data_IF_666234981779
#
_entry.id   IF_666234981779
#
_cell.length_a   1.000
_cell.length_b   1.000
_cell.length_c   1.000
_cell.angle_alpha   90.00
_cell.angle_beta   90.00
_cell.angle_gamma   90.00
#
_symmetry.space_group_name_H-M   'P 1'
#
loop_
_entity.id
_entity.type
_entity.pdbx_description
1 polymer ?
#
# COMPACT_ATOMS: atom_id res chain seq x y z
N UNK A 1 -5.00 -4.21 -19.35
CA UNK A 1 -4.02 -2.83 -18.65
C UNK A 1 -3.26 -2.30 -19.34
N UNK A 2 -2.94 -1.44 -19.34
CA UNK A 2 -2.05 -0.24 -19.94
C UNK A 2 -0.94 -0.39 -19.43
N UNK A 3 0.06 -0.78 -19.82
CA UNK A 3 1.56 -1.04 -19.51
C UNK A 3 2.44 0.50 -18.88
N UNK A 4 3.38 -0.34 -17.37
CA UNK A 4 3.59 1.10 -17.68
C UNK A 4 4.82 1.86 -18.53
N UNK A 5 4.76 2.59 -19.19
CA UNK A 5 6.02 3.76 -20.03
C UNK A 5 6.89 4.54 -18.67
N UNK A 6 7.53 4.76 -19.50
CA UNK A 6 9.15 5.74 -18.68
C UNK A 6 8.36 6.97 -18.35
N UNK A 7 7.86 7.81 -19.12
CA UNK A 7 6.91 9.05 -19.21
C UNK A 7 6.18 9.49 -17.89
N UNK A 8 5.53 7.70 -17.29
CA UNK A 8 4.47 8.20 -15.87
C UNK A 8 5.26 7.78 -14.81
N UNK A 9 6.26 6.90 -15.07
CA UNK A 9 7.48 6.39 -14.03
C UNK A 9 7.84 7.89 -13.37
N UNK A 10 8.58 7.96 -14.72
CA UNK A 10 9.67 9.14 -13.99
C UNK A 10 8.70 10.61 -13.38
N UNK A 11 7.52 10.96 -14.00
CA UNK A 11 6.61 12.04 -13.31
C UNK A 11 6.17 11.59 -12.41
N UNK A 12 5.77 10.26 -11.98
CA UNK A 12 5.56 9.83 -10.66
C UNK A 12 6.68 9.96 -9.96
N UNK A 13 7.84 9.78 -10.09
CA UNK A 13 9.43 10.19 -9.29
C UNK A 13 8.87 11.71 -9.00
N UNK A 14 9.03 12.55 -9.95
CA UNK A 14 9.08 13.86 -9.92
C UNK A 14 8.18 14.25 -9.09
N UNK A 15 6.51 13.53 -9.15
CA UNK A 15 5.86 14.03 -8.14
C UNK A 15 6.15 14.21 -6.54
N UNK A 16 6.32 12.70 -6.62
CA UNK A 16 6.80 12.30 -5.41
C UNK A 16 7.77 13.19 -4.31
N UNK A 17 8.81 13.43 -5.19
CA UNK A 17 9.93 14.45 -4.75
C UNK A 17 9.52 15.52 -4.58
N UNK A 18 8.69 16.37 -5.31
CA UNK A 18 8.52 17.85 -5.41
C UNK A 18 6.98 17.98 -4.52
N UNK A 19 6.21 17.48 -4.74
CA UNK A 19 4.88 17.34 -4.28
C UNK A 19 4.52 16.85 -3.13
N UNK A 20 4.99 16.26 -2.53
CA UNK A 20 5.05 15.63 -1.26
C UNK A 20 5.72 16.01 -0.48
N UNK A 21 5.60 16.01 1.28
CA UNK A 21 6.62 16.12 2.45
C UNK A 21 7.28 14.47 2.59
N UNK A 22 6.57 13.50 1.94
CA UNK A 22 7.69 12.29 2.47
C UNK A 22 9.07 12.21 2.22
N UNK A 23 9.69 11.26 2.67
CA UNK A 23 11.20 10.69 2.21
C UNK A 23 11.56 10.48 0.84
N UNK A 24 12.10 11.28 -0.03
CA UNK A 24 12.66 10.59 -0.89
C UNK A 24 13.57 9.40 -1.26
N UNK A 25 12.86 8.61 0.10
CA UNK A 25 13.70 6.96 -0.11
C UNK A 25 12.73 6.03 -0.47
N UNK A 26 11.40 6.60 -0.48
CA UNK A 26 9.88 6.28 -1.05
C UNK A 26 9.88 5.06 0.06
N UNK A 27 10.23 5.65 1.30
CA UNK A 27 9.83 4.96 2.84
C UNK A 27 10.73 3.58 2.87
N UNK A 28 12.03 2.89 2.48
CA UNK A 28 12.78 2.48 2.29
C UNK A 28 13.03 2.01 3.76
N UNK A 29 13.77 3.06 4.41
CA UNK A 29 14.16 2.90 5.71
C UNK A 29 12.43 2.24 6.67
N UNK A 30 11.60 2.94 6.58
CA UNK A 30 10.37 2.27 7.15
C UNK A 30 9.68 1.10 7.09
N UNK A 31 10.56 0.48 6.16
CA UNK A 31 9.75 -1.14 5.72
C UNK A 31 11.29 -1.79 6.54
N UNK A 32 11.81 -1.17 6.89
CA UNK A 32 13.39 -1.91 7.67
C UNK A 32 12.44 -2.27 9.13
N UNK A 33 11.75 -1.02 9.54
CA UNK A 33 11.29 -0.97 10.54
C UNK A 33 10.19 -1.60 11.07
N UNK A 34 9.34 -1.30 9.84
CA UNK A 34 7.88 -2.18 9.98
C UNK A 34 8.26 -3.95 9.83
N UNK A 35 9.22 -4.70 9.21
CA UNK A 35 9.63 -5.91 8.88
C UNK A 35 9.69 -6.33 10.17
N UNK A 36 10.44 -4.89 11.24
CA UNK A 36 10.90 -5.99 12.31
C UNK A 36 9.58 -6.10 13.66
N UNK A 37 9.06 -4.89 12.98
CA UNK A 37 7.49 -5.03 14.47
C UNK A 37 6.87 -6.14 14.54
N UNK A 38 6.15 -6.75 12.78
CA UNK A 38 5.37 -8.00 13.38
C UNK A 38 4.88 -8.87 12.41
N UNK A 39 6.28 -9.72 12.27
CA UNK A 39 6.59 -10.18 11.23
C UNK A 39 6.00 -11.60 11.33
N UNK A 40 4.70 -12.21 12.33
CA UNK A 40 4.10 -12.85 12.49
C UNK A 40 2.75 -12.55 12.82
N UNK A 41 2.05 -11.19 12.44
CA UNK A 41 0.65 -10.76 12.53
C UNK A 41 -0.06 -11.16 14.09
N UNK A 42 0.73 -11.19 15.06
CA UNK A 42 0.72 -11.27 16.40
C UNK A 42 0.17 -9.50 17.05
N UNK A 43 -0.99 -9.66 17.24
CA UNK A 43 -1.94 -8.60 17.28
C UNK A 43 -2.02 -8.08 18.86
N UNK A 44 -0.90 -7.62 19.33
CA UNK A 44 -0.71 -7.88 21.01
C UNK A 44 -1.26 -6.41 21.58
N UNK A 45 -1.03 -6.00 22.50
CA UNK A 45 -1.24 -4.81 22.85
C UNK A 45 0.17 -4.35 23.07
N UNK A 46 0.98 -4.26 22.96
CA UNK A 46 2.40 -3.54 22.92
C UNK A 46 2.76 -3.33 21.87
N UNK A 47 2.22 -3.90 21.06
CA UNK A 47 2.66 -4.03 19.46
C UNK A 47 2.11 -2.51 19.22
N UNK A 48 0.55 -2.52 19.68
CA UNK A 48 -0.35 -1.56 18.77
C UNK A 48 0.00 -0.17 18.70
N UNK A 49 0.89 0.36 20.33
CA UNK A 49 0.87 1.63 20.07
C UNK A 49 1.69 2.04 19.06
N UNK A 50 2.71 1.38 18.74
CA UNK A 50 3.51 1.79 17.71
C UNK A 50 3.18 2.11 16.43
N UNK A 51 2.06 0.96 16.08
CA UNK A 51 1.86 1.19 14.88
C UNK A 51 0.66 1.96 14.26
N UNK A 52 -0.22 2.27 15.40
CA UNK A 52 -0.74 3.30 15.50
C UNK A 52 -0.27 4.75 14.90
N UNK A 53 0.73 4.83 15.90
CA UNK A 53 1.53 6.39 15.78
C UNK A 53 1.79 6.07 14.18
N UNK A 54 2.34 5.04 13.17
CA UNK A 54 2.62 5.39 12.11
C UNK A 54 1.34 5.43 11.08
N UNK A 55 -0.15 4.41 11.34
CA UNK A 55 -0.80 5.02 10.90
C UNK A 55 -1.78 6.18 10.98
N UNK A 56 -1.55 7.01 11.78
CA UNK A 56 -1.80 8.34 12.21
C UNK A 56 -0.96 9.05 11.61
N UNK A 57 0.26 8.96 11.21
CA UNK A 57 1.38 9.32 10.64
C UNK A 57 1.22 9.90 8.63
N UNK A 58 0.09 8.62 8.45
CA UNK A 58 -0.25 8.41 7.18
C UNK A 58 -1.36 9.11 6.79
N UNK A 59 -2.03 9.52 7.95
CA UNK A 59 -3.68 10.22 8.09
C UNK A 59 -4.46 9.36 7.88
N UNK A 60 -4.00 7.61 8.04
CA UNK A 60 -5.02 6.50 7.98
C UNK A 60 -6.36 6.57 9.14
N UNK A 61 -5.99 7.18 10.10
CA UNK A 61 -7.00 6.74 11.22
C UNK A 61 -8.58 7.64 11.35
N UNK A 62 -7.80 9.13 10.22
CA UNK A 62 -8.79 10.00 9.96
C UNK A 62 -10.65 9.85 9.52
N UNK A 63 -11.71 10.39 9.93
CA UNK A 63 -11.68 11.24 11.04
C UNK A 63 -11.59 10.56 12.29
N UNK A 64 -11.73 9.31 12.77
CA UNK A 64 -11.41 8.47 14.05
C UNK A 64 -10.51 9.13 15.23
N UNK A 65 -10.87 8.80 16.22
CA UNK A 65 -9.98 8.82 17.11
C UNK A 65 -8.95 8.08 17.36
N UNK A 66 -8.12 8.02 17.74
CA UNK A 66 -7.10 7.17 17.63
C UNK A 66 -7.80 5.73 19.49
N UNK A 67 -8.21 6.27 20.05
CA UNK A 67 -8.58 5.36 20.99
C UNK A 67 -10.25 4.71 20.70
N UNK A 68 -10.86 5.73 19.57
CA UNK A 68 -12.05 4.57 19.01
C UNK A 68 -11.47 3.27 18.08
N UNK A 69 -10.45 3.66 17.10
CA UNK A 69 -9.77 2.55 16.41
C UNK A 69 -9.00 1.49 17.62
N UNK A 70 -8.58 1.98 18.46
CA UNK A 70 -8.13 0.78 19.47
C UNK A 70 -9.06 -0.09 20.23
N UNK A 71 -10.40 0.40 20.40
CA UNK A 71 -11.38 0.00 21.14
C UNK A 71 -11.83 -1.21 19.93
N UNK A 72 -12.28 -0.68 18.76
CA UNK A 72 -12.29 -1.69 17.43
C UNK A 72 -11.46 -2.50 17.50
N UNK A 73 -10.17 -2.39 17.65
CA UNK A 73 -8.82 -2.88 17.61
C UNK A 73 -9.06 -4.40 18.37
N UNK A 74 -9.15 -4.05 19.51
CA UNK A 74 -9.51 -4.69 21.05
C UNK A 74 -10.68 -5.92 20.34
N UNK A 75 -11.87 -5.36 20.12
CA UNK A 75 -12.95 -6.06 20.02
C UNK A 75 -12.87 -7.21 18.70
N UNK A 76 -11.64 -6.71 17.38
CA UNK A 76 -11.54 -7.58 16.56
C UNK A 76 -9.99 -8.09 16.27
N UNK A 77 -9.71 -8.42 17.59
CA UNK A 77 -8.22 -8.89 17.74
C UNK A 77 -8.14 -10.51 17.06
N UNK A 78 -8.87 -11.12 17.50
CA UNK A 78 -9.49 -12.82 17.52
C UNK A 78 -9.10 -13.11 15.92
N UNK A 79 -10.28 -12.59 15.31
CA UNK A 79 -10.67 -12.41 14.16
C UNK A 79 -9.62 -11.52 13.11
N UNK A 80 -8.51 -10.53 13.47
CA UNK A 80 -7.46 -10.28 12.82
C UNK A 80 -6.37 -11.20 12.78
N UNK A 81 -6.20 -12.05 14.06
CA UNK A 81 -5.10 -12.84 14.47
C UNK A 81 -5.40 -14.38 13.00
N UNK A 82 -6.55 -15.05 13.62
CA UNK A 82 -7.47 -15.51 12.61
C UNK A 82 -7.35 -15.61 10.85
N UNK A 83 -7.83 -14.76 10.63
CA UNK A 83 -7.27 -14.24 9.04
C UNK A 83 -6.08 -13.53 8.74
N UNK A 84 -5.32 -13.12 9.43
CA UNK A 84 -3.67 -13.26 8.93
C UNK A 84 -3.17 -14.79 9.14
N UNK A 85 -3.58 -15.29 10.06
CA UNK A 85 -3.25 -16.90 9.79
C UNK A 85 -3.64 -17.55 8.57
N UNK A 86 -4.74 -17.68 8.08
CA UNK A 86 -5.44 -18.18 7.22
C UNK A 86 -5.42 -17.55 5.64
N UNK A 87 -5.08 -16.12 5.94
CA UNK A 87 -4.71 -15.52 3.97
C UNK A 87 -3.65 -14.88 3.65
N UNK A 88 -2.79 -14.44 4.99
CA UNK A 88 -1.61 -13.66 4.84
C UNK A 88 0.06 -15.01 5.43
N UNK A 89 -0.07 -15.27 6.32
CA UNK A 89 1.08 -16.02 6.42
C UNK A 89 1.24 -17.21 5.45
N UNK A 90 0.49 -17.94 5.36
CA UNK A 90 0.94 -19.07 3.57
C UNK A 90 1.27 -18.04 2.75
N UNK A 91 1.65 -17.17 2.46
CA UNK A 91 1.91 -16.34 1.41
C UNK A 91 2.89 -14.93 1.49
N UNK A 92 3.29 -15.13 2.93
CA UNK A 92 4.29 -13.62 3.16
C UNK A 92 4.89 -13.60 2.59
N UNK A 93 5.84 -14.49 1.99
CA UNK A 93 7.00 -14.33 1.60
C UNK A 93 7.01 -14.22 -0.08
N UNK A 94 5.70 -14.28 -0.45
CA UNK A 94 5.40 -13.47 -1.95
C UNK A 94 5.14 -12.11 -1.71
N UNK A 95 5.28 -11.33 -3.38
CA UNK A 95 5.12 -10.44 -3.50
C UNK A 95 3.56 -10.62 -4.44
N UNK A 96 2.72 -9.45 -5.04
CA UNK A 96 1.59 -9.26 -5.48
C UNK A 96 1.65 -9.94 -6.83
N UNK A 97 2.74 -10.39 -7.54
CA UNK A 97 2.79 -11.42 -8.67
C UNK A 97 2.15 -12.47 -8.01
N UNK A 98 2.71 -13.09 -7.02
CA UNK A 98 2.71 -14.38 -6.98
C UNK A 98 1.09 -14.81 -6.43
N UNK A 99 0.29 -13.74 -5.96
CA UNK A 99 -0.73 -13.80 -5.32
C UNK A 99 -1.96 -13.41 -5.92
N UNK A 100 -3.37 -14.08 -5.73
CA UNK A 100 -4.82 -13.56 -6.28
C UNK A 100 -5.00 -12.98 -4.95
N UNK A 101 -6.32 -11.80 -5.25
CA UNK A 101 -7.10 -11.09 -4.64
C UNK A 101 -7.97 -12.49 -3.16
N UNK A 102 -8.75 -13.40 -3.78
CA UNK A 102 -9.27 -14.30 -3.12
C UNK A 102 -8.53 -14.87 -1.48
N UNK A 103 -7.43 -15.32 -2.18
CA UNK A 103 -6.06 -16.12 -1.48
C UNK A 103 -6.14 -15.29 -0.14
N UNK A 104 -6.22 -13.52 -0.28
CA UNK A 104 -5.71 -12.64 0.66
C UNK A 104 -6.73 -11.62 1.37
N UNK A 105 -8.31 -11.82 0.59
CA UNK A 105 -8.89 -10.82 0.90
C UNK A 105 -9.43 -10.58 2.37
N UNK A 106 -9.52 -11.97 2.66
CA UNK A 106 -10.43 -12.76 4.45
C UNK A 106 -9.66 -11.17 5.29
N UNK A 107 -8.48 -10.88 5.33
CA UNK A 107 -7.67 -10.07 5.83
C UNK A 107 -8.40 -8.13 5.86
N UNK A 108 -8.25 -7.87 4.55
CA UNK A 108 -8.62 -6.36 4.09
C UNK A 108 -10.14 -6.51 5.22
N UNK A 109 -10.49 -7.24 4.59
CA UNK A 109 -12.50 -7.49 5.17
C UNK A 109 -11.94 -7.58 6.26
N UNK A 110 -11.73 -7.91 7.34
CA UNK A 110 -11.41 -7.64 8.89
C UNK A 110 -10.79 -6.44 9.18
N UNK A 111 -9.88 -5.95 8.57
CA UNK A 111 -9.09 -4.56 9.16
C UNK A 111 -10.24 -4.20 8.58
N UNK A 112 -10.82 -3.57 7.60
CA UNK A 112 -11.86 -2.57 7.42
C UNK A 112 -13.12 -2.12 8.39
N UNK A 113 -13.38 -3.72 9.71
CA UNK A 113 -14.34 -3.20 10.28
C UNK A 113 -13.53 -2.10 11.62
N UNK A 114 -12.06 -1.85 11.45
CA UNK A 114 -11.21 -1.18 12.18
C UNK A 114 -11.57 0.30 12.54
N UNK A 115 -12.45 0.22 11.30
CA UNK A 115 -12.55 1.93 10.70
C UNK A 115 -13.64 1.72 9.26
N UNK A 116 -15.17 1.30 10.50
CA UNK A 116 -16.12 1.51 9.75
C UNK A 116 -16.61 2.68 9.30
N UNK A 117 -16.69 3.21 7.79
CA UNK A 117 -17.04 4.06 6.84
C UNK A 117 -18.15 3.93 6.04
N UNK A 118 -19.00 5.18 6.05
CA UNK A 118 -20.53 5.11 5.29
C UNK A 118 -19.80 4.88 4.25
N UNK A 119 -18.96 4.91 3.25
CA UNK A 119 -18.46 5.69 1.84
C UNK A 119 -17.55 3.76 1.30
N UNK A 120 -17.36 2.78 3.04
CA UNK A 120 -16.51 1.89 2.76
C UNK A 120 -14.74 1.74 1.72
N UNK A 121 -14.54 2.93 2.23
CA UNK A 121 -13.36 3.79 1.78
C UNK A 121 -11.79 2.91 1.91
N UNK A 122 -11.37 2.59 0.76
CA UNK A 122 -10.33 1.64 0.73
C UNK A 122 -8.84 2.21 1.40
N UNK A 123 -8.78 2.77 1.95
CA UNK A 123 -7.85 3.86 2.37
C UNK A 123 -7.57 3.63 3.58
N UNK A 124 -8.12 2.98 4.83
CA UNK A 124 -7.59 2.60 5.74
C UNK A 124 -7.15 1.12 5.70
N UNK A 125 -7.95 -0.02 5.33
CA UNK A 125 -7.64 -0.99 5.00
C UNK A 125 -6.30 -1.16 4.13
N UNK A 126 -5.86 -0.74 2.96
CA UNK A 126 -4.88 -0.33 2.44
C UNK A 126 -3.51 -0.41 2.92
N UNK A 127 -3.34 0.86 3.70
CA UNK A 127 -2.62 1.45 4.84
C UNK A 127 -2.13 -0.20 5.96
N UNK A 128 -3.46 0.04 6.33
CA UNK A 128 -2.67 -0.84 7.62
C UNK A 128 -2.30 -2.03 6.64
N UNK A 129 -3.06 -2.78 5.62
CA UNK A 129 -2.70 -4.04 5.34
C UNK A 129 -1.19 -4.21 5.02
N UNK A 130 -0.79 -2.84 3.99
CA UNK A 130 0.41 -2.40 3.34
C UNK A 130 1.53 -2.68 4.75
N UNK A 131 1.47 -2.35 5.71
CA UNK A 131 2.51 -1.59 6.44
C UNK A 131 2.74 -3.36 7.13
N UNK A 132 1.92 -4.46 7.23
CA UNK A 132 2.15 -5.72 7.36
C UNK A 132 2.50 -6.35 6.29
N UNK A 133 2.00 -6.32 4.90
CA UNK A 133 2.80 -6.96 3.87
C UNK A 133 3.06 -6.01 2.81
N UNK A 134 3.92 -5.32 3.01
CA UNK A 134 4.14 -3.92 1.80
C UNK A 134 4.45 -4.85 0.23
N UNK A 135 4.48 -6.11 0.31
CA UNK A 135 4.85 -6.62 -1.01
C UNK A 135 3.99 -6.76 -1.59
N UNK A 136 2.21 -7.34 -0.78
CA UNK A 136 1.84 -7.99 -1.18
C UNK A 136 0.51 -7.01 -1.59
N UNK A 137 -0.06 -6.00 -0.70
CA UNK A 137 -1.00 -5.25 -0.37
C UNK A 137 -0.78 -3.48 -0.80
N UNK A 138 -1.00 -2.64 -1.93
CA UNK A 138 -0.52 -1.68 -2.42
C UNK A 138 -1.83 -0.85 -1.88
N UNK A 139 -0.64 0.31 -1.48
CA UNK A 139 -1.73 1.68 -0.90
C UNK A 139 -2.50 2.00 -1.70
N UNK A 140 -4.01 2.35 -1.25
CA UNK A 140 -4.52 3.15 -2.25
C UNK A 140 -4.45 4.33 -1.93
N UNK A 141 -4.01 5.26 -2.86
CA UNK A 141 -3.36 6.62 -3.22
C UNK A 141 -4.62 6.79 -4.03
N UNK A 142 -5.21 8.61 -3.37
CA UNK A 142 -6.09 9.11 -3.86
C UNK A 142 -5.54 9.97 -5.74
N UNK A 143 -4.36 10.42 -5.31
CA UNK A 143 -3.31 10.95 -6.02
C UNK A 143 -3.43 9.79 -7.64
N UNK A 144 -3.56 8.77 -6.94
CA UNK A 144 -2.99 7.56 -8.29
C UNK A 144 -4.15 7.17 -9.01
N UNK A 145 -5.42 7.29 -8.10
CA UNK A 145 -6.67 6.39 -8.65
C UNK A 145 -7.72 7.92 -8.87
N UNK A 146 -7.14 9.30 -8.50
CA UNK A 146 -8.31 10.61 -8.69
C UNK A 146 -9.29 10.65 -7.83
N UNK A 147 -9.72 11.52 -7.14
CA UNK A 147 -10.48 12.00 -6.49
C UNK A 147 -11.67 11.33 -7.68
N UNK A 148 -12.77 10.33 -6.96
CA UNK A 148 -13.89 10.27 -7.37
C UNK A 148 -15.47 11.01 -7.28
N UNK A 149 -14.69 11.91 -6.00
CA UNK A 149 -15.91 13.58 -6.11
C UNK A 149 -15.57 14.71 -6.95
N UNK A 150 -14.80 14.65 -7.57
CA UNK A 150 -14.58 15.34 -8.75
C UNK A 150 -15.33 15.86 -9.84
N UNK A 151 -16.57 16.76 -9.01
CA UNK A 151 -17.59 17.00 -10.00
C UNK A 151 -16.83 17.46 -11.43
N UNK A 152 -16.86 16.77 -12.62
CA UNK A 152 -16.87 17.35 -13.95
C UNK A 152 -15.52 16.48 -14.35
N UNK A 153 -14.82 15.27 -13.83
CA UNK A 153 -13.93 14.83 -14.63
C UNK A 153 -14.05 13.50 -15.17
N UNK A 154 -13.29 12.96 -16.16
CA UNK A 154 -13.33 11.83 -16.80
C UNK A 154 -13.21 10.53 -16.03
N UNK A 155 -13.46 10.19 -15.05
CA UNK A 155 -13.47 8.76 -13.75
C UNK A 155 -14.45 7.63 -14.22
N UNK A 156 -13.98 6.58 -13.69
CA UNK A 156 -15.39 6.00 -13.92
C UNK A 156 -16.26 6.43 -12.99
N UNK A 157 -17.61 5.88 -12.91
CA UNK A 157 -18.58 6.33 -13.01
C UNK A 157 -19.04 6.10 -10.62
N UNK A 158 -18.09 4.64 -10.58
CA UNK A 158 -17.66 4.14 -9.89
C UNK A 158 -16.82 3.76 -8.83
N UNK A 159 -16.98 4.53 -7.13
CA UNK A 159 -15.38 4.21 -6.42
C UNK A 159 -14.51 2.98 -6.86
N UNK A 160 -13.36 2.79 -6.76
CA UNK A 160 -12.73 1.83 -7.38
C UNK A 160 -12.68 1.34 -5.51
N UNK A 161 -13.01 -0.16 -5.65
CA UNK A 161 -12.83 -0.75 -4.17
C UNK A 161 -11.51 -1.35 -4.25
N UNK A 162 -11.10 -1.90 -2.40
CA UNK A 162 -9.97 -1.95 -2.67
C UNK A 162 -9.19 -3.27 -3.50
N UNK A 163 -10.20 -4.35 -3.91
CA UNK A 163 -9.82 -5.25 -4.83
C UNK A 163 -9.48 -4.48 -6.20
N UNK A 164 -10.72 -4.11 -6.31
CA UNK A 164 -9.98 -3.47 -7.82
C UNK A 164 -8.50 -2.70 -8.29
N UNK A 165 -8.22 -1.92 -7.05
CA UNK A 165 -7.09 -1.38 -6.95
C UNK A 165 -5.77 -2.35 -7.01
N UNK A 166 -6.28 -3.22 -6.18
CA UNK A 166 -5.73 -4.36 -5.78
C UNK A 166 -4.79 -5.37 -7.37
N UNK A 167 -6.21 -5.72 -7.81
CA UNK A 167 -5.80 -6.33 -9.57
C UNK A 167 -5.25 -5.24 -10.46
N UNK A 168 -5.47 -3.86 -10.47
CA UNK A 168 -5.22 -2.49 -11.44
C UNK A 168 -3.83 -2.49 -11.03
N UNK A 169 -2.90 -3.08 -9.63
CA UNK A 169 -1.60 -2.72 -9.49
C UNK A 169 -1.09 -3.79 -9.71
N UNK A 170 -1.51 -5.36 -9.79
CA UNK A 170 -1.06 -6.59 -10.15
C UNK A 170 -1.15 -6.90 -11.80
N UNK A 171 -2.20 -6.16 -12.51
CA UNK A 171 -2.80 -6.43 -13.81
C UNK A 171 -1.70 -5.12 -14.66
N UNK A 172 -1.80 -4.39 -13.97
CA UNK A 172 -0.62 -2.83 -14.69
C UNK A 172 0.79 -3.43 -14.98
N UNK A 173 1.50 -4.02 -13.66
CA UNK A 173 2.97 -4.31 -13.43
C UNK A 173 3.22 -5.57 -14.22
N UNK A 174 2.03 -6.60 -14.26
CA UNK A 174 2.20 -7.68 -15.65
C UNK A 174 1.89 -7.46 -16.77
N UNK A 175 1.27 -6.64 -17.30
CA UNK A 175 1.16 -6.05 -18.43
C UNK A 175 2.64 -5.42 -18.86
N UNK A 176 3.04 -4.70 -18.08
CA UNK A 176 4.89 -4.22 -18.21
C UNK A 176 6.06 -4.99 -18.75
N UNK A 177 6.47 -5.13 -19.92
CA UNK A 177 7.68 -5.74 -20.65
C UNK A 177 8.27 -5.82 -19.46
N UNK A 178 9.38 -7.36 -19.23
CA UNK A 178 10.58 -7.62 -18.30
C UNK A 178 11.17 -6.81 -18.41
N UNK A 179 11.76 -6.36 -19.76
CA UNK A 179 12.83 -5.91 -19.44
C UNK A 179 12.33 -3.97 -19.23
N UNK A 180 11.49 -3.59 -19.17
CA UNK A 180 11.04 -2.46 -18.62
C UNK A 180 10.39 -2.20 -17.01
N UNK A 181 10.23 -4.04 -17.22
CA UNK A 181 10.59 -3.93 -15.55
C UNK A 181 11.96 -3.97 -14.26
N UNK A 182 12.36 -4.64 -15.42
CA UNK A 182 14.31 -4.17 -14.96
C UNK A 182 14.57 -3.13 -15.08
N UNK A 183 14.19 -2.36 -15.65
CA UNK A 183 14.78 -0.99 -16.10
C UNK A 183 14.26 -0.31 -14.77
N UNK A 184 12.67 0.20 -14.29
CA UNK A 184 12.09 0.26 -13.21
C UNK A 184 12.82 -0.12 -11.73
N UNK A 185 12.87 -1.20 -11.81
CA UNK A 185 13.48 -1.36 -10.52
C UNK A 185 14.77 -1.08 -9.90
N UNK A 186 15.92 -1.29 -11.09
CA UNK A 186 16.65 -1.08 -11.26
C UNK A 186 17.36 0.74 -11.19
N UNK A 187 16.11 1.37 -11.69
CA UNK A 187 16.24 3.31 -11.50
C UNK A 187 15.68 3.21 -9.94
N UNK A 188 14.21 2.61 -9.66
CA UNK A 188 14.15 2.64 -8.36
C UNK A 188 15.02 2.51 -6.79
N UNK A 189 15.90 1.03 -7.55
CA UNK A 189 16.59 0.96 -6.47
C UNK A 189 17.42 2.25 -6.79
N UNK A 190 18.38 2.70 -7.57
CA UNK A 190 19.27 3.51 -7.63
C UNK A 190 19.11 4.55 -6.94
N UNK A 191 17.85 4.88 -7.16
CA UNK A 191 16.97 6.30 -5.96
C UNK A 191 17.12 6.36 -4.93
N UNK A 192 16.80 4.98 -4.27
CA UNK A 192 16.55 4.44 -3.17
C UNK A 192 17.94 4.34 -2.97
N UNK A 193 18.75 3.97 -2.68
CA UNK A 193 20.05 3.98 -2.55
C UNK A 193 20.85 5.05 -2.64
N UNK A 194 20.38 6.29 -3.38
CA UNK A 194 21.33 7.55 -3.73
C UNK A 194 21.14 8.28 -2.61
N UNK A 195 19.33 7.80 -2.01
CA UNK A 195 19.23 9.14 -1.32
C UNK A 195 18.80 8.77 0.19
N UNK A 196 19.04 6.88 0.27
CA UNK A 196 18.93 6.39 1.79
C UNK A 196 20.26 6.34 1.63
N UNK A 197 20.06 6.18 3.46
CA UNK A 197 21.27 6.26 4.53
C UNK A 197 21.93 4.78 4.77
N UNK A 198 20.70 3.51 4.10
CA UNK A 198 20.70 2.16 3.78
C UNK A 198 20.51 1.66 3.04
N UNK A 199 20.67 0.51 2.57
CA UNK A 199 20.72 -0.65 1.50
C UNK A 199 19.38 -0.87 1.62
N UNK A 200 18.90 -0.70 0.47
CA UNK A 200 17.42 -1.57 -0.18
C UNK A 200 17.24 -2.57 0.32
N UNK A 201 15.74 -2.46 1.36
CA UNK A 201 15.29 -3.19 2.29
C UNK A 201 14.80 -4.58 1.08
N UNK A 202 15.04 -5.45 1.77
CA UNK A 202 14.75 -7.06 1.14
C UNK A 202 12.72 -6.95 1.33
N UNK A 203 12.24 -6.69 2.26
CA UNK A 203 11.15 -6.50 1.99
C UNK A 203 10.83 -5.31 1.10
N UNK A 204 11.17 -5.05 0.59
CA UNK A 204 11.12 -3.21 -0.26
C UNK A 204 9.21 -3.90 -1.50
N UNK A 205 8.89 -2.99 -1.60
CA UNK A 205 7.93 -3.55 -2.32
C UNK A 205 7.56 -2.72 -4.02
N UNK A 206 8.82 -3.13 -4.44
CA UNK A 206 9.05 -2.74 -5.91
C UNK A 206 7.84 -3.10 -6.63
N UNK A 207 7.08 -4.00 -7.22
CA UNK A 207 6.06 -4.29 -8.17
C UNK A 207 5.01 -3.08 -7.52
N UNK A 208 4.68 -2.99 -6.30
CA UNK A 208 3.56 -2.17 -6.20
C UNK A 208 3.90 -0.70 -5.55
N UNK A 209 5.56 -0.33 -5.29
CA UNK A 209 5.61 0.95 -5.67
C UNK A 209 5.77 1.49 -7.15
N UNK A 210 6.86 1.06 -7.62
CA UNK A 210 6.78 1.35 -9.12
C UNK A 210 5.52 1.66 -9.75
N UNK A 211 4.54 0.89 -9.64
CA UNK A 211 2.67 1.02 -10.12
C UNK A 211 2.57 2.37 -9.68
N UNK A 212 2.70 2.13 -8.21
CA UNK A 212 1.93 3.40 -7.73
C UNK A 212 2.54 4.99 -8.42
N UNK A 213 3.78 4.70 -8.27
CA UNK A 213 4.20 6.07 -9.07
C UNK A 213 3.66 6.41 -10.21
N UNK A 214 3.96 5.20 -11.39
CA UNK A 214 3.30 5.60 -12.48
C UNK A 214 1.77 5.81 -12.44
N UNK A 215 1.27 5.21 -12.06
CA UNK A 215 -0.39 5.58 -11.93
C UNK A 215 -0.30 7.38 -11.25
N UNK A 216 0.49 7.67 -10.23
CA UNK A 216 0.47 8.75 -10.24
C UNK A 216 0.74 9.75 -11.20
N UNK A 217 2.06 9.53 -11.75
CA UNK A 217 2.71 10.30 -13.01
C UNK A 217 1.65 10.44 -14.31
N UNK A 218 1.04 9.32 -14.39
CA UNK A 218 0.02 9.37 -15.36
C UNK A 218 -1.43 10.33 -15.23
N UNK A 219 -1.44 10.45 -14.29
CA UNK A 219 -2.09 11.57 -13.59
C UNK A 219 -1.92 13.08 -13.60
N UNK A 220 -0.48 13.39 -13.42
CA UNK A 220 -0.05 14.69 -13.00
C UNK A 220 0.97 14.77 -14.44
N UNK A 221 1.74 13.83 -15.26
CA UNK A 221 2.23 14.20 -16.03
C UNK A 221 1.72 15.49 -17.43
#
# INVERSE_FOLDING_TARGET
MQPIDREEFAAGVRWWQTKTSWPNDFHNNAYVELAALNPDGEFLDDWWPNFLRRLSRWRAVRPLSKAAVTALLVANREHLGGAWHQACAPVKDLDITGVTWEQVRAFPEVVARLKPTKSRSPVFPSKFCHFLLPRIFPVFDNAAVGDSRSRGGRGPSTPLTYEGYFNLVKETWAATPAELQAEFVAELTRLVEGEGRSPLCDGFPMATKITELALIGRRHA
#
